data_IF_884732027320
#
_entry.id   IF_884732027320
#
_cell.length_a   1.000
_cell.length_b   1.000
_cell.length_c   1.000
_cell.angle_alpha   90.00
_cell.angle_beta   90.00
_cell.angle_gamma   90.00
#
_symmetry.space_group_name_H-M   'P 1'
#
loop_
_entity.id
_entity.type
_entity.pdbx_description
1 polymer ?
#
# COMPACT_ATOMS: atom_id res chain seq x y z
N UNK A 1 -29.70 -3.42 -27.24
CA UNK A 1 -28.08 -2.63 -27.28
C UNK A 1 -28.02 -1.77 -26.48
N UNK A 2 -27.84 -0.96 -25.58
CA UNK A 2 -26.42 -1.64 -24.86
C UNK A 2 -26.29 -2.08 -23.85
N UNK A 3 -25.74 -2.96 -23.11
CA UNK A 3 -24.27 -3.31 -23.09
C UNK A 3 -23.43 -2.69 -21.35
N UNK A 4 -23.42 -3.21 -20.60
CA UNK A 4 -21.94 -3.06 -19.95
C UNK A 4 -21.91 -4.74 -18.47
N UNK A 5 -21.23 -5.54 -19.74
CA UNK A 5 -20.75 -6.52 -19.11
C UNK A 5 -19.87 -6.09 -18.63
N UNK A 6 -19.78 -5.30 -16.98
CA UNK A 6 -18.43 -5.35 -16.50
C UNK A 6 -17.75 -6.39 -16.11
N UNK A 7 -16.62 -7.27 -16.56
CA UNK A 7 -15.87 -7.72 -16.53
C UNK A 7 -15.04 -7.36 -15.31
N UNK A 8 -15.05 -8.28 -14.61
CA UNK A 8 -14.33 -8.25 -13.25
C UNK A 8 -12.74 -8.52 -13.60
N UNK A 9 -12.41 -7.44 -14.18
CA UNK A 9 -10.93 -7.43 -14.36
C UNK A 9 -10.22 -7.28 -13.03
N UNK A 10 -9.19 -9.07 -13.04
CA UNK A 10 -8.57 -9.32 -12.24
C UNK A 10 -8.87 -7.93 -10.75
N UNK A 11 -9.32 -7.56 -9.90
CA UNK A 11 -9.20 -7.36 -8.55
C UNK A 11 -7.97 -7.63 -7.98
N UNK A 12 -6.91 -6.47 -8.58
CA UNK A 12 -5.33 -6.75 -7.98
C UNK A 12 -6.09 -6.56 -6.25
N UNK A 13 -5.08 -7.63 -5.47
CA UNK A 13 -5.39 -7.94 -4.39
C UNK A 13 -5.24 -6.82 -3.21
N UNK A 14 -4.50 -5.58 -3.77
CA UNK A 14 -4.29 -4.56 -2.64
C UNK A 14 -5.76 -3.68 -2.45
N UNK A 15 -7.10 -3.72 -3.70
CA UNK A 15 -7.97 -3.23 -3.50
C UNK A 15 -9.12 -3.59 -2.64
N UNK A 16 -8.26 -4.68 -2.03
CA UNK A 16 -9.06 -5.40 -0.99
C UNK A 16 -8.68 -5.21 0.34
N UNK A 17 -7.18 -5.03 0.54
CA UNK A 17 -6.61 -3.90 1.23
C UNK A 17 -7.22 -2.75 1.77
N UNK A 18 -7.98 -2.18 1.26
CA UNK A 18 -8.76 -0.74 1.40
C UNK A 18 -9.47 -0.96 1.87
N UNK A 19 -10.33 -1.85 1.91
CA UNK A 19 -11.69 -2.11 2.99
C UNK A 19 -11.62 -2.28 4.48
N UNK A 20 -10.76 -2.14 4.71
CA UNK A 20 -10.04 -2.33 6.67
C UNK A 20 -9.51 -1.03 7.17
N UNK A 21 -9.52 0.19 6.44
CA UNK A 21 -9.03 1.29 6.88
C UNK A 21 -10.38 2.16 7.22
N UNK A 22 -10.74 2.50 8.70
CA UNK A 22 -12.19 3.03 8.41
C UNK A 22 -11.30 4.53 8.02
N UNK A 23 -12.18 5.14 7.52
CA UNK A 23 -11.87 6.84 6.66
C UNK A 23 -12.08 7.79 8.14
N UNK A 24 -12.68 7.27 8.98
CA UNK A 24 -12.17 8.10 10.38
C UNK A 24 -11.00 7.89 11.07
N UNK A 25 -10.21 7.02 10.61
CA UNK A 25 -8.48 7.23 11.40
C UNK A 25 -7.46 7.66 10.80
N UNK A 26 -8.01 8.62 9.55
CA UNK A 26 -6.56 8.86 8.73
C UNK A 26 -6.80 10.28 8.82
N UNK A 27 -5.52 10.64 9.52
CA UNK A 27 -5.13 11.81 10.11
C UNK A 27 -4.60 12.98 8.97
N UNK A 28 -3.33 12.23 8.17
CA UNK A 28 -2.60 12.66 7.35
C UNK A 28 -2.17 11.61 6.21
N UNK A 29 -2.11 12.31 5.01
CA UNK A 29 -1.93 11.19 4.17
C UNK A 29 -0.86 11.70 3.47
N UNK A 30 0.87 11.08 2.94
CA UNK A 30 1.88 11.46 2.29
C UNK A 30 2.45 10.75 1.28
N UNK A 31 2.33 11.18 -0.07
CA UNK A 31 3.23 10.74 -1.69
C UNK A 31 4.19 10.82 -1.33
N UNK A 32 4.59 9.27 -1.70
CA UNK A 32 6.12 9.26 -1.52
C UNK A 32 6.47 8.64 -3.24
N UNK A 33 7.19 8.87 -3.83
CA UNK A 33 7.89 8.50 -5.20
C UNK A 33 8.68 7.44 -5.17
N UNK A 34 9.22 6.34 -5.46
CA UNK A 34 10.16 5.17 -5.56
C UNK A 34 11.76 6.23 -6.48
N UNK A 35 11.45 6.67 -7.00
CA UNK A 35 12.50 7.28 -7.56
C UNK A 35 13.06 8.42 -6.90
N UNK A 36 12.42 8.90 -5.50
CA UNK A 36 12.97 10.33 -4.79
C UNK A 36 13.66 9.36 -3.54
N UNK A 37 13.25 7.73 -3.12
CA UNK A 37 13.68 7.46 -2.52
C UNK A 37 15.00 6.75 -2.08
N UNK A 38 16.11 6.82 -1.45
CA UNK A 38 17.52 5.79 -1.21
C UNK A 38 17.03 4.31 -1.01
N UNK A 39 17.54 3.62 -1.06
CA UNK A 39 18.04 2.24 -0.46
C UNK A 39 17.47 1.97 0.79
N UNK A 40 17.96 3.15 1.87
CA UNK A 40 17.84 2.94 3.39
C UNK A 40 16.53 3.26 3.56
N UNK A 41 15.77 4.57 2.55
CA UNK A 41 14.46 5.08 2.96
C UNK A 41 13.44 4.21 2.26
N UNK A 42 13.71 2.99 1.70
CA UNK A 42 12.85 2.08 0.69
C UNK A 42 12.33 1.09 1.48
N UNK A 43 13.61 0.93 2.51
CA UNK A 43 13.76 -0.44 3.19
C UNK A 43 13.00 -0.06 4.58
N UNK A 44 13.51 1.30 5.08
CA UNK A 44 12.90 1.76 6.52
C UNK A 44 11.10 1.81 6.07
N UNK A 45 11.02 2.30 4.92
CA UNK A 45 9.30 2.38 4.50
C UNK A 45 9.03 0.90 4.63
N UNK A 46 9.33 -0.10 3.63
CA UNK A 46 8.84 -1.63 3.83
C UNK A 46 8.84 -1.97 4.78
N UNK A 47 9.50 -1.92 6.18
CA UNK A 47 9.28 -2.49 7.46
C UNK A 47 8.21 -1.81 8.32
N UNK A 48 8.00 -0.28 7.56
CA UNK A 48 6.53 0.23 8.34
C UNK A 48 5.27 0.01 7.58
N UNK A 49 5.19 -0.32 6.56
CA UNK A 49 4.08 -1.16 5.82
C UNK A 49 3.99 -2.39 6.06
N UNK A 50 4.88 -3.06 6.40
CA UNK A 50 4.75 -4.46 6.40
C UNK A 50 4.21 -4.73 7.93
N UNK A 51 3.89 -3.77 9.08
CA UNK A 51 3.44 -4.40 10.31
C UNK A 51 1.71 -4.31 10.00
N UNK A 52 1.10 -2.77 9.02
CA UNK A 52 -0.21 -3.28 8.88
C UNK A 52 0.11 -4.13 7.70
N UNK A 53 0.53 -4.56 6.70
CA UNK A 53 0.49 -5.47 5.57
C UNK A 53 0.33 -6.63 6.38
N UNK A 54 1.18 -7.29 7.18
CA UNK A 54 1.18 -8.69 8.12
C UNK A 54 -0.23 -9.02 9.07
N UNK A 55 -1.32 -7.82 8.90
CA UNK A 55 -2.30 -8.07 9.62
C UNK A 55 -3.62 -8.82 8.69
N UNK A 56 -2.89 -8.60 7.38
CA UNK A 56 -4.24 -8.49 6.40
C UNK A 56 -3.40 -9.92 5.50
N UNK A 57 -2.51 -9.80 5.07
CA UNK A 57 -1.33 -11.43 4.90
C UNK A 57 -0.40 -11.49 5.32
N UNK A 58 -1.07 -12.60 5.83
CA UNK A 58 -0.05 -13.49 6.35
C UNK A 58 1.23 -14.21 5.59
N UNK A 59 2.62 -14.91 5.90
CA UNK A 59 3.63 -15.66 5.10
C UNK A 59 4.62 -15.03 4.00
N UNK A 60 4.00 -13.62 3.69
CA UNK A 60 5.01 -12.88 3.01
C UNK A 60 6.00 -12.61 3.62
N UNK A 61 7.18 -12.24 3.08
CA UNK A 61 8.68 -11.33 4.02
C UNK A 61 8.38 -10.00 3.70
N UNK A 62 8.97 -9.33 4.50
CA UNK A 62 9.08 -7.93 3.97
C UNK A 62 10.00 -7.52 2.81
N UNK A 63 10.79 -8.67 2.23
CA UNK A 63 11.63 -8.75 1.05
C UNK A 63 10.33 -8.74 -0.43
N UNK A 64 9.59 -9.60 0.08
CA UNK A 64 8.34 -9.67 -1.40
C UNK A 64 7.30 -8.74 -1.23
N UNK A 65 7.33 -7.93 0.12
CA UNK A 65 6.09 -6.81 0.21
C UNK A 65 7.10 -5.43 -0.47
N UNK A 66 8.43 -5.47 -0.34
CA UNK A 66 9.52 -4.41 -1.12
C UNK A 66 9.37 -5.04 -2.84
N UNK A 67 9.50 -6.14 -2.97
CA UNK A 67 9.13 -6.61 -4.45
C UNK A 67 7.88 -6.07 -5.07
N UNK A 68 7.07 -6.36 -4.34
CA UNK A 68 5.61 -5.70 -5.06
C UNK A 68 5.34 -4.25 -5.05
N UNK A 69 5.90 -3.57 -4.25
CA UNK A 69 5.88 -2.54 -4.30
C UNK A 69 6.47 -1.55 -5.09
N UNK A 70 7.89 -2.19 -5.53
CA UNK A 70 9.23 -1.71 -6.26
C UNK A 70 9.48 -2.08 -7.42
N UNK A 71 8.28 -3.38 -7.78
CA UNK A 71 9.09 -4.24 -9.29
C UNK A 71 8.66 -2.90 -10.34
N UNK A 72 8.01 -2.05 -10.39
CA UNK A 72 8.10 -1.43 -11.37
C UNK A 72 8.73 0.26 -11.42
N UNK A 73 9.09 0.51 -12.70
CA UNK A 73 9.98 1.81 -12.70
C UNK A 73 9.71 2.80 -11.96
N UNK A 74 8.76 3.12 -11.71
CA UNK A 74 8.15 4.60 -10.86
C UNK A 74 6.73 4.19 -10.16
N UNK A 75 6.60 4.04 -8.84
CA UNK A 75 5.65 3.64 -8.01
C UNK A 75 5.16 4.99 -7.47
N UNK A 76 4.31 5.73 -7.33
CA UNK A 76 3.29 6.64 -6.34
C UNK A 76 2.79 5.92 -5.39
N UNK A 77 3.83 5.85 -4.35
CA UNK A 77 3.04 4.75 -2.76
C UNK A 77 2.18 6.37 -2.34
N UNK A 78 0.76 6.14 -1.92
CA UNK A 78 0.50 6.79 -0.71
C UNK A 78 0.15 6.57 0.34
N UNK A 79 0.85 7.06 1.77
CA UNK A 79 1.14 6.35 3.30
C UNK A 79 -0.50 6.82 3.80
N UNK A 80 -1.19 6.23 4.17
CA UNK A 80 -2.36 6.73 5.26
C UNK A 80 -1.63 6.79 6.68
N UNK A 81 -1.62 7.90 7.45
CA UNK A 81 -0.95 8.09 8.95
C UNK A 81 -2.34 8.52 9.74
N UNK A 82 -2.92 7.95 10.97
CA UNK A 82 -3.18 7.98 12.06
C UNK A 82 -3.06 9.32 12.55
N UNK A 83 -3.62 9.92 13.83
CA UNK A 83 -3.64 10.57 14.47
C UNK A 83 -2.54 10.75 15.47
N UNK A 84 -1.84 9.85 15.71
CA UNK A 84 -0.16 9.58 16.78
C UNK A 84 0.59 9.61 15.66
N UNK A 85 0.42 9.77 14.57
CA UNK A 85 1.49 9.46 13.25
C UNK A 85 2.01 8.16 13.04
N UNK A 86 1.21 6.95 13.65
CA UNK A 86 1.24 5.46 13.03
C UNK A 86 0.88 5.25 11.77
N UNK A 87 1.39 4.33 10.76
CA UNK A 87 0.93 4.00 9.55
C UNK A 87 -0.51 2.98 10.02
N UNK A 88 -1.60 3.83 9.06
CA UNK A 88 -2.83 2.73 9.50
C UNK A 88 -2.94 2.34 7.87
N UNK A 89 -2.67 2.21 6.95
CA UNK A 89 -2.68 1.77 6.07
C UNK A 89 -1.82 2.64 4.27
N UNK A 90 -1.90 2.20 3.29
CA UNK A 90 -1.16 2.38 2.01
C UNK A 90 -1.83 2.26 1.24
N UNK A 91 -1.60 2.79 -0.49
CA UNK A 91 -2.31 2.28 -1.41
C UNK A 91 -1.51 2.88 -2.80
#
# INVERSE_FOLDING_TARGET
MPLADYSIGSASPWAASARHVQPREVARSEHLRSASLDATERADLVSRLYDVYCETVRGDTQDQLAGRIFAGDEVRLIVYYGALGQVVGFA
#
